data_IF_517251851615
#
_entry.id   IF_517251851615
#
_cell.length_a   1.000
_cell.length_b   1.000
_cell.length_c   1.000
_cell.angle_alpha   90.00
_cell.angle_beta   90.00
_cell.angle_gamma   90.00
#
_symmetry.space_group_name_H-M   'P 1'
#
loop_
_entity.id
_entity.type
_entity.pdbx_description
1 polymer ?
#
# COMPACT_ATOMS: atom_id res chain seq x y z
N UNK A 1 -5.70 -27.38 -19.32
CA UNK A 1 -4.27 -27.53 -18.60
C UNK A 1 -4.97 -28.07 -17.30
N UNK A 2 -3.82 -28.51 -16.66
CA UNK A 2 -4.23 -29.78 -15.48
C UNK A 2 -5.31 -29.24 -14.69
N UNK A 3 -5.15 -27.88 -14.41
CA UNK A 3 -5.60 -26.61 -13.18
C UNK A 3 -7.13 -26.51 -13.15
N UNK A 4 -7.20 -26.80 -15.07
CA UNK A 4 -8.52 -26.46 -15.47
C UNK A 4 -9.37 -27.70 -15.40
N UNK A 5 -8.78 -28.94 -15.52
CA UNK A 5 -9.57 -30.03 -15.63
C UNK A 5 -9.85 -30.53 -14.17
N UNK A 6 -9.43 -30.01 -12.69
CA UNK A 6 -9.79 -30.11 -11.44
C UNK A 6 -10.74 -28.97 -11.18
N UNK A 7 -10.59 -27.67 -11.64
CA UNK A 7 -11.33 -26.65 -11.41
C UNK A 7 -12.10 -25.88 -12.71
N UNK A 8 -12.79 -25.59 -13.46
CA UNK A 8 -13.21 -24.44 -14.34
C UNK A 8 -14.16 -23.34 -13.85
N UNK A 9 -14.13 -23.55 -12.32
CA UNK A 9 -15.29 -22.69 -12.53
C UNK A 9 -14.76 -20.92 -11.90
N UNK A 10 -13.40 -20.78 -11.65
CA UNK A 10 -12.67 -19.34 -11.06
C UNK A 10 -11.56 -19.98 -12.02
N UNK A 11 -11.27 -18.56 -12.67
CA UNK A 11 -10.11 -18.02 -13.24
C UNK A 11 -8.58 -18.38 -13.00
N UNK A 12 -7.64 -18.54 -13.71
CA UNK A 12 -6.61 -18.82 -12.71
C UNK A 12 -5.37 -17.83 -13.35
N UNK A 13 -4.63 -17.79 -12.78
CA UNK A 13 -3.00 -16.48 -12.29
C UNK A 13 -2.33 -17.13 -11.74
N UNK A 14 -1.09 -16.50 -11.95
CA UNK A 14 0.42 -16.42 -11.39
C UNK A 14 0.79 -15.03 -10.57
N UNK A 15 1.10 -14.94 -9.73
CA UNK A 15 1.74 -13.13 -9.36
C UNK A 15 3.42 -13.55 -9.74
N UNK A 16 3.30 -12.20 -10.82
CA UNK A 16 4.50 -11.95 -11.34
C UNK A 16 5.63 -10.43 -11.13
N UNK A 17 6.26 -11.02 -10.29
CA UNK A 17 7.29 -9.93 -9.97
C UNK A 17 8.69 -9.19 -10.74
N UNK A 18 8.33 -9.90 -12.05
CA UNK A 18 9.32 -9.55 -13.56
C UNK A 18 8.50 -8.41 -14.22
N UNK A 19 7.23 -8.31 -14.04
CA UNK A 19 6.78 -7.06 -14.75
C UNK A 19 6.80 -6.88 -15.90
N UNK A 20 6.30 -7.99 -17.02
CA UNK A 20 6.61 -8.01 -18.62
C UNK A 20 8.13 -8.49 -19.01
N UNK A 21 9.04 -8.34 -17.97
CA UNK A 21 10.23 -8.02 -17.96
C UNK A 21 11.22 -10.00 -18.55
N UNK A 22 10.26 -10.72 -18.27
CA UNK A 22 10.59 -12.33 -18.36
C UNK A 22 10.07 -13.15 -19.54
N UNK A 23 10.89 -13.23 -20.51
CA UNK A 23 10.06 -13.57 -21.53
C UNK A 23 9.00 -14.99 -21.51
N UNK A 24 9.88 -15.88 -20.66
CA UNK A 24 9.19 -17.17 -19.85
C UNK A 24 8.19 -17.21 -19.06
N UNK A 25 8.03 -15.80 -18.09
CA UNK A 25 6.82 -15.71 -17.43
C UNK A 25 5.49 -14.89 -18.69
N UNK A 26 6.42 -14.12 -19.71
CA UNK A 26 5.02 -13.58 -20.31
C UNK A 26 4.33 -14.52 -21.22
N UNK A 27 5.23 -15.62 -21.61
CA UNK A 27 4.37 -17.27 -21.72
C UNK A 27 3.35 -17.32 -21.51
N UNK A 28 3.59 -18.40 -20.48
CA UNK A 28 2.61 -18.21 -18.93
C UNK A 28 1.47 -17.18 -18.85
N UNK A 29 1.81 -16.18 -19.27
CA UNK A 29 0.81 -14.52 -18.69
C UNK A 29 0.02 -14.85 -20.23
N UNK A 30 0.29 -15.22 -21.29
CA UNK A 30 -0.45 -15.14 -22.64
C UNK A 30 -1.19 -16.77 -22.49
N UNK A 31 -0.42 -17.52 -21.78
CA UNK A 31 -2.05 -18.81 -21.67
C UNK A 31 -2.50 -19.02 -21.18
N UNK A 32 -2.71 -17.84 -19.58
CA UNK A 32 -3.37 -17.44 -18.91
C UNK A 32 -4.93 -16.61 -19.46
N UNK A 33 -4.30 -15.68 -20.35
CA UNK A 33 -5.59 -14.79 -21.06
C UNK A 33 -6.00 -15.89 -22.06
N UNK A 34 -5.40 -16.93 -22.74
CA UNK A 34 -5.86 -17.11 -23.67
C UNK A 34 -6.78 -18.31 -23.25
N UNK A 35 -7.01 -18.93 -21.83
CA UNK A 35 -7.91 -19.33 -21.23
C UNK A 35 -8.54 -18.67 -19.93
N UNK A 36 -8.72 -17.58 -20.32
CA UNK A 36 -9.50 -16.58 -19.31
C UNK A 36 -9.21 -16.59 -18.09
N UNK A 37 -7.98 -16.35 -17.74
CA UNK A 37 -7.16 -16.42 -16.85
C UNK A 37 -7.12 -14.91 -16.73
N UNK A 38 -6.67 -14.01 -15.93
CA UNK A 38 -6.20 -13.02 -15.24
C UNK A 38 -4.63 -12.63 -14.71
N UNK A 39 -3.97 -11.44 -15.27
CA UNK A 39 -2.89 -11.41 -14.68
C UNK A 39 -1.94 -10.89 -14.07
N UNK A 40 -1.50 -11.14 -12.92
CA UNK A 40 -1.23 -11.03 -11.54
C UNK A 40 0.88 -10.33 -11.57
N UNK A 41 0.44 -9.09 -11.58
CA UNK A 41 1.75 -8.87 -11.17
C UNK A 41 1.65 -8.09 -9.83
N UNK A 42 3.28 -8.35 -9.69
CA UNK A 42 3.91 -8.06 -8.09
C UNK A 42 4.53 -6.64 -7.98
N UNK A 43 4.00 -5.59 -7.47
CA UNK A 43 5.05 -4.38 -7.09
C UNK A 43 5.25 -3.53 -8.21
N UNK A 44 4.01 -3.04 -9.08
CA UNK A 44 4.46 -1.94 -9.71
C UNK A 44 5.16 -0.34 -9.29
N UNK A 45 5.92 -0.92 -8.94
CA UNK A 45 6.70 0.58 -8.29
C UNK A 45 7.78 1.17 -8.88
N UNK A 46 7.97 1.66 -10.16
CA UNK A 46 8.41 1.80 -11.39
C UNK A 46 10.19 1.53 -11.35
N UNK A 47 10.51 2.46 -12.04
CA UNK A 47 12.23 2.42 -12.24
C UNK A 47 12.87 3.59 -11.53
N UNK A 48 12.78 3.71 -9.72
CA UNK A 48 13.53 4.73 -9.68
C UNK A 48 15.04 5.16 -9.88
N UNK A 49 15.60 4.60 -10.30
CA UNK A 49 17.28 4.28 -11.28
C UNK A 49 16.83 5.47 -11.97
N UNK A 50 16.12 5.35 -13.26
CA UNK A 50 15.77 5.65 -14.57
C UNK A 50 14.65 6.86 -14.61
N UNK A 51 14.21 7.30 -13.27
CA UNK A 51 13.15 8.40 -12.93
C UNK A 51 11.41 7.49 -13.60
N UNK A 52 11.50 5.96 -14.04
CA UNK A 52 10.17 5.76 -14.10
C UNK A 52 9.27 5.49 -13.14
N UNK A 53 8.36 6.01 -13.34
CA UNK A 53 6.93 6.46 -12.26
C UNK A 53 6.44 5.03 -12.19
N UNK A 54 5.59 4.40 -11.38
CA UNK A 54 4.53 3.50 -11.18
C UNK A 54 3.83 3.43 -12.55
N UNK A 55 2.96 4.43 -12.68
CA UNK A 55 2.09 5.21 -13.61
C UNK A 55 2.97 4.26 -14.96
N UNK A 56 3.90 5.03 -15.45
CA UNK A 56 4.44 4.78 -16.25
C UNK A 56 5.13 3.46 -16.71
N UNK A 57 5.18 2.82 -16.18
CA UNK A 57 5.12 1.40 -16.04
C UNK A 57 4.22 0.22 -16.20
N UNK A 58 3.37 0.95 -15.53
CA UNK A 58 2.30 -0.07 -15.33
C UNK A 58 1.55 0.50 -17.22
N UNK A 59 1.29 1.39 -17.50
CA UNK A 59 1.07 1.77 -19.39
C UNK A 59 2.02 1.20 -20.15
N UNK A 60 3.16 1.36 -19.82
CA UNK A 60 4.30 0.47 -20.58
C UNK A 60 3.63 -1.10 -20.95
N UNK A 61 3.47 -1.61 -19.72
CA UNK A 61 3.05 -2.97 -19.25
C UNK A 61 1.67 -3.14 -20.22
N UNK A 62 0.69 -2.19 -19.92
CA UNK A 62 -0.70 -2.42 -20.69
C UNK A 62 -0.38 -2.10 -22.14
N UNK A 63 0.19 -1.18 -22.84
CA UNK A 63 1.06 -0.68 -24.12
C UNK A 63 1.09 -2.32 -24.72
N UNK A 64 2.00 -2.74 -24.16
CA UNK A 64 3.08 -4.41 -24.74
C UNK A 64 1.59 -5.32 -24.40
N UNK A 65 0.95 -5.15 -24.01
CA UNK A 65 0.27 -6.48 -23.79
C UNK A 65 -1.53 -6.42 -23.27
N UNK A 66 -1.89 -5.37 -24.17
CA UNK A 66 -3.36 -4.72 -24.37
C UNK A 66 -4.47 -6.20 -24.05
N UNK A 67 -4.31 -7.35 -24.19
CA UNK A 67 -5.24 -7.81 -24.01
C UNK A 67 -5.08 -8.74 -22.59
N UNK A 68 -4.02 -8.77 -21.95
CA UNK A 68 -4.06 -8.98 -20.37
C UNK A 68 -5.11 -7.92 -19.60
N UNK A 69 -5.53 -8.73 -18.97
CA UNK A 69 -6.50 -8.17 -17.31
C UNK A 69 -5.71 -8.18 -16.21
N UNK A 70 -4.72 -6.87 -15.80
CA UNK A 70 -4.15 -6.93 -15.08
C UNK A 70 -4.50 -6.72 -14.05
N UNK A 71 -3.65 -6.95 -12.90
CA UNK A 71 -4.12 -6.18 -11.10
C UNK A 71 -3.24 -6.71 -10.14
N UNK A 72 -2.88 -5.73 -9.24
CA UNK A 72 -1.97 -6.30 -8.37
C UNK A 72 -2.07 -7.94 -7.53
N UNK A 73 -1.49 -8.44 -8.17
CA UNK A 73 -1.29 -9.59 -7.19
C UNK A 73 -0.47 -9.73 -5.90
N UNK A 74 0.69 -8.68 -5.48
CA UNK A 74 0.99 -8.12 -4.45
C UNK A 74 1.69 -7.09 -4.73
N UNK A 75 0.79 -5.68 -3.78
CA UNK A 75 0.93 -4.69 -3.93
C UNK A 75 1.44 -3.67 -2.29
N UNK A 76 1.55 -2.55 -2.29
CA UNK A 76 2.31 -1.61 -1.25
C UNK A 76 3.67 -2.13 -0.59
N UNK A 77 3.55 -3.32 0.35
CA UNK A 77 4.72 -3.79 1.05
C UNK A 77 5.04 -3.09 1.81
N UNK A 78 4.15 -2.05 2.04
CA UNK A 78 4.25 -0.82 3.23
C UNK A 78 5.03 -1.28 4.57
N UNK A 79 5.86 -1.57 5.80
CA UNK A 79 5.70 -1.57 6.95
C UNK A 79 5.70 -0.56 8.05
N UNK A 80 4.66 -0.89 9.45
CA UNK A 80 4.43 -0.05 10.21
C UNK A 80 4.09 -1.02 11.29
N UNK A 81 4.71 -0.04 12.29
CA UNK A 81 4.58 -0.08 13.83
C UNK A 81 3.33 0.18 14.62
N UNK A 82 2.67 -0.82 15.01
CA UNK A 82 1.18 -0.05 15.50
C UNK A 82 1.63 0.79 17.11
N UNK A 83 0.89 2.33 16.53
CA UNK A 83 1.23 3.21 17.48
C UNK A 83 2.70 3.69 17.64
N UNK A 84 3.33 4.03 16.80
CA UNK A 84 4.75 4.25 16.30
C UNK A 84 4.35 5.26 15.07
N UNK A 85 5.04 6.56 15.82
CA UNK A 85 4.84 7.89 14.79
C UNK A 85 5.94 8.19 14.24
N UNK A 86 6.66 8.42 15.24
CA UNK A 86 8.11 8.49 14.68
C UNK A 86 9.15 8.06 13.35
N UNK A 87 9.55 8.73 12.23
CA UNK A 87 10.81 8.06 11.50
C UNK A 87 11.24 7.00 12.31
N UNK A 88 11.47 5.91 11.28
CA UNK A 88 12.40 4.86 11.19
C UNK A 88 13.75 4.95 12.19
N UNK A 89 13.52 4.80 13.37
CA UNK A 89 14.58 5.15 14.04
C UNK A 89 15.53 3.59 14.44
N UNK A 90 16.83 3.85 14.98
CA UNK A 90 17.05 2.64 16.16
C UNK A 90 17.96 3.06 17.15
N UNK A 91 17.25 2.25 18.39
CA UNK A 91 17.84 2.53 19.85
C UNK A 91 17.74 1.16 20.54
N UNK A 92 18.62 0.89 20.80
CA UNK A 92 19.09 -0.24 21.75
C UNK A 92 18.10 -1.51 21.56
N UNK A 93 17.90 -1.57 19.99
CA UNK A 93 17.50 -3.31 19.11
C UNK A 93 15.88 -3.28 19.11
N UNK A 94 15.44 -1.58 19.47
CA UNK A 94 14.37 -1.37 19.07
C UNK A 94 14.42 -0.41 17.65
N UNK A 95 13.51 -0.89 16.85
CA UNK A 95 13.07 -0.60 15.65
C UNK A 95 11.60 0.32 15.33
N UNK A 96 11.64 1.02 15.24
CA UNK A 96 10.11 2.38 15.03
C UNK A 96 10.26 2.22 13.90
N UNK A 97 9.01 1.91 13.22
CA UNK A 97 8.67 1.99 11.82
C UNK A 97 7.13 3.44 12.03
N UNK A 98 7.41 3.95 11.37
CA UNK A 98 6.04 5.19 11.30
C UNK A 98 5.08 4.32 10.60
N UNK A 99 3.74 4.82 11.49
CA UNK A 99 2.10 4.71 10.90
C UNK A 99 2.03 5.53 10.35
N UNK A 100 2.61 6.60 10.17
CA UNK A 100 2.38 7.45 9.29
C UNK A 100 2.48 7.06 7.29
N UNK A 101 1.53 7.13 6.78
CA UNK A 101 2.38 6.39 4.74
C UNK A 101 2.84 7.00 4.57
N UNK A 102 2.87 7.88 4.44
CA UNK A 102 4.11 8.76 3.57
C UNK A 102 5.94 8.55 3.74
N UNK A 103 5.76 8.15 5.26
CA UNK A 103 7.02 7.15 5.60
C UNK A 103 7.07 5.80 5.88
N UNK A 104 5.96 5.14 5.53
CA UNK A 104 6.07 3.77 5.49
C UNK A 104 6.51 2.71 4.76
N UNK A 105 7.14 3.20 3.35
CA UNK A 105 7.66 2.65 2.69
C UNK A 105 9.44 2.39 2.51
N UNK A 106 9.66 1.53 3.07
CA UNK A 106 10.83 1.60 3.83
C UNK A 106 11.79 0.21 3.07
N UNK A 107 10.74 -0.56 1.98
CA UNK A 107 11.19 -1.43 1.26
C UNK A 107 11.62 -0.72 -0.32
N UNK A 108 12.66 -1.32 -0.96
CA UNK A 108 13.06 -1.11 -2.13
C UNK A 108 11.95 -1.00 -3.19
N UNK A 109 10.87 -2.25 -3.15
CA UNK A 109 10.26 -2.57 -3.97
C UNK A 109 8.68 -2.41 -3.60
N UNK A 110 8.44 -1.83 -2.43
CA UNK A 110 7.40 -1.61 -2.10
C UNK A 110 6.73 0.05 -2.21
N UNK A 111 5.74 0.22 -2.49
CA UNK A 111 5.04 1.84 -2.43
C UNK A 111 4.20 1.73 -1.22
N UNK A 112 4.04 3.50 -0.79
CA UNK A 112 2.84 3.75 0.00
C UNK A 112 1.10 2.88 0.04
N UNK A 113 0.73 2.66 1.07
CA UNK A 113 -0.59 2.37 0.36
C UNK A 113 -1.81 3.43 -0.42
N UNK A 114 -1.13 4.57 -0.22
CA UNK A 114 -2.00 5.67 -1.14
C UNK A 114 -1.65 5.47 -2.60
N UNK A 115 -0.51 5.31 -2.77
CA UNK A 115 -0.15 5.31 -3.64
C UNK A 115 0.35 3.93 -4.82
N UNK A 116 -0.07 2.83 -3.97
CA UNK A 116 -0.27 1.44 -4.29
C UNK A 116 -1.93 1.77 -4.80
N UNK A 117 -2.94 2.26 -3.79
CA UNK A 117 -4.22 2.07 -4.36
C UNK A 117 -4.05 3.31 -5.38
N UNK A 118 -3.82 4.18 -5.41
CA UNK A 118 -3.59 5.28 -6.82
C UNK A 118 -3.48 4.74 -8.25
N UNK A 119 -2.94 3.22 -8.33
CA UNK A 119 -2.38 3.18 -9.94
C UNK A 119 -3.67 2.26 -9.99
N UNK A 120 -4.59 1.74 -9.07
CA UNK A 120 -6.01 0.79 -9.12
C UNK A 120 -6.59 2.23 -9.50
N UNK A 121 -7.33 2.94 -8.72
CA UNK A 121 -8.31 3.91 -8.80
C UNK A 121 -8.05 4.77 -10.14
N UNK A 122 -6.98 5.08 -10.78
CA UNK A 122 -6.42 5.59 -11.94
C UNK A 122 -6.41 5.19 -13.25
N UNK A 123 -6.61 4.00 -12.85
CA UNK A 123 -5.98 3.13 -14.45
C UNK A 123 -6.98 1.92 -14.62
N UNK A 124 -8.06 2.51 -15.47
CA UNK A 124 -9.55 1.67 -15.67
C UNK A 124 -8.92 0.25 -16.43
N UNK A 125 -8.00 -0.26 -16.92
CA UNK A 125 -7.47 -1.40 -17.05
C UNK A 125 -6.79 -1.85 -16.02
N UNK A 126 -6.29 -1.37 -14.64
CA UNK A 126 -5.95 -2.44 -13.52
C UNK A 126 -7.14 -3.04 -12.87
N UNK A 127 -7.97 -4.15 -12.66
CA UNK A 127 -8.48 -4.58 -12.33
C UNK A 127 -8.89 -4.46 -10.52
N UNK A 128 -7.72 -4.34 -9.97
CA UNK A 128 -7.76 -4.14 -8.36
C UNK A 128 -6.42 -4.42 -7.84
N UNK A 129 -6.41 -4.74 -6.53
CA UNK A 129 -4.62 -5.10 -6.26
C UNK A 129 -5.56 -5.84 -4.67
N UNK A 130 -4.09 -6.75 -4.47
CA UNK A 130 -4.08 -7.60 -2.80
C UNK A 130 -3.04 -7.12 -2.26
N UNK A 131 -3.13 -6.75 -1.31
CA UNK A 131 -2.23 -6.06 -0.22
C UNK A 131 -1.54 -6.64 0.46
N UNK A 132 0.23 -6.67 -0.02
CA UNK A 132 1.20 -7.30 1.04
C UNK A 132 1.14 -6.52 2.26
N UNK A 133 0.83 -7.02 3.57
CA UNK A 133 -0.14 -7.99 3.36
C UNK A 133 -1.24 -7.88 4.34
N UNK A 134 -1.97 -8.94 5.05
CA UNK A 134 -3.17 -8.62 6.04
C UNK A 134 -2.62 -8.38 7.07
N UNK A 135 -1.47 -9.56 7.66
CA UNK A 135 -1.57 -9.65 9.65
C UNK A 135 -0.05 -9.72 8.76
N UNK A 136 0.47 -9.36 9.88
CA UNK A 136 1.97 -9.44 10.77
C UNK A 136 1.94 -10.41 11.31
N UNK A 137 3.15 -11.03 10.63
CA UNK A 137 3.89 -12.84 10.80
C UNK A 137 5.00 -13.32 11.25
N UNK A 138 4.91 -14.08 11.60
CA UNK A 138 6.47 -14.49 12.40
C UNK A 138 7.33 -15.54 11.33
N UNK A 139 8.07 -15.60 11.24
CA UNK A 139 9.29 -16.09 10.32
C UNK A 139 9.73 -15.28 9.52
N UNK A 140 9.36 -14.65 8.54
CA UNK A 140 10.02 -14.18 7.66
C UNK A 140 10.32 -12.17 8.29
N UNK A 141 11.92 -11.88 8.62
CA UNK A 141 12.03 -10.96 9.69
C UNK A 141 12.44 -9.85 8.69
N UNK A 142 11.66 -9.25 7.65
CA UNK A 142 11.99 -9.23 6.48
C UNK A 142 11.61 -6.91 7.00
N UNK A 143 12.06 -6.04 6.63
CA UNK A 143 13.32 -5.88 5.54
C UNK A 143 14.81 -6.16 6.74
N UNK A 144 14.28 -7.04 7.79
CA UNK A 144 15.63 -6.56 9.10
C UNK A 144 16.71 -7.67 8.81
N UNK A 145 16.58 -8.76 7.73
CA UNK A 145 17.30 -9.94 7.26
C UNK A 145 18.24 -9.04 6.35
N UNK A 146 18.65 -8.16 6.20
CA UNK A 146 19.23 -7.42 6.06
C UNK A 146 19.53 -6.90 3.76
N UNK A 147 18.25 -7.12 4.02
CA UNK A 147 17.71 -6.84 2.49
C UNK A 147 16.77 -5.64 2.77
N UNK A 148 16.58 -4.78 1.91
CA UNK A 148 15.89 -3.60 1.14
C UNK A 148 15.89 -2.16 1.86
N UNK A 149 16.01 -1.31 1.95
CA UNK A 149 15.40 0.01 2.93
C UNK A 149 15.00 -0.48 4.45
N UNK A 150 15.63 -0.07 5.34
CA UNK A 150 15.71 -0.14 5.90
C UNK A 150 16.24 -1.34 6.69
N UNK A 151 17.02 -2.41 6.28
CA UNK A 151 17.54 -3.21 6.67
C UNK A 151 18.88 -2.95 7.50
N UNK A 152 18.86 -4.06 8.98
CA UNK A 152 19.55 -2.93 10.16
C UNK A 152 21.17 -3.92 9.93
N UNK A 153 21.71 -4.60 9.09
CA UNK A 153 22.97 -5.21 9.17
C UNK A 153 23.63 -4.75 9.88
N UNK A 154 24.54 -5.41 10.99
CA UNK A 154 25.31 -5.22 11.61
C UNK A 154 24.84 -4.84 12.98
N UNK A 155 23.39 -4.54 12.82
CA UNK A 155 23.15 -4.15 14.33
C UNK A 155 22.31 -5.28 14.92
N UNK A 156 22.34 -5.25 16.54
CA UNK A 156 21.95 -6.75 17.39
C UNK A 156 20.58 -6.75 17.61
N UNK A 157 19.50 -6.23 16.45
CA UNK A 157 18.19 -6.35 16.87
C UNK A 157 17.79 -7.41 15.61
N UNK A 158 17.29 -8.71 16.13
CA UNK A 158 16.77 -9.45 15.07
C UNK A 158 15.45 -10.04 15.12
N UNK A 159 14.36 -8.96 14.64
CA UNK A 159 13.09 -8.94 15.09
C UNK A 159 12.72 -10.57 14.81
N UNK A 160 11.57 -11.11 14.89
CA UNK A 160 11.32 -12.73 14.68
C UNK A 160 9.86 -12.85 13.80
N UNK A 161 9.45 -11.04 13.51
CA UNK A 161 8.37 -11.01 12.62
C UNK A 161 8.29 -10.14 11.49
N UNK A 162 7.68 -9.80 10.38
CA UNK A 162 7.81 -9.12 9.59
C UNK A 162 6.56 -8.33 9.74
N UNK A 163 6.95 -6.64 9.67
CA UNK A 163 5.60 -5.73 10.03
C UNK A 163 4.68 -5.28 8.45
N UNK A 164 4.69 -6.05 8.06
CA UNK A 164 3.92 -5.55 6.73
C UNK A 164 2.36 -5.75 6.63
N UNK A 165 1.63 -6.15 7.74
CA UNK A 165 0.27 -6.43 8.18
C UNK A 165 -0.34 -5.18 8.11
N UNK A 166 -1.81 -4.96 8.17
CA UNK A 166 -2.47 -3.53 8.09
C UNK A 166 -3.08 -4.30 9.95
N UNK A 167 -3.22 -5.38 10.08
CA UNK A 167 -3.14 -5.75 10.97
C UNK A 167 -1.89 -6.50 12.08
N UNK A 168 -1.95 -6.00 13.18
CA UNK A 168 -0.48 -6.59 14.20
C UNK A 168 -0.28 -8.07 14.58
N UNK A 169 0.34 -8.49 14.93
CA UNK A 169 -0.01 -10.18 15.54
C UNK A 169 -0.63 -10.53 16.12
N UNK A 170 -1.25 -9.50 17.65
CA UNK A 170 -1.58 -9.43 18.53
C UNK A 170 -3.61 -9.32 17.92
N UNK A 171 -3.61 -9.13 16.33
CA UNK A 171 -5.08 -8.94 15.81
C UNK A 171 -5.48 -7.57 16.23
N UNK A 172 -4.82 -6.75 16.53
CA UNK A 172 -4.79 -5.03 16.65
C UNK A 172 -4.83 -4.22 15.51
N UNK A 173 -5.88 -3.29 14.55
CA UNK A 173 -5.89 -2.59 13.53
C UNK A 173 -4.54 -2.00 13.83
N UNK A 174 -3.69 -1.85 12.80
CA UNK A 174 -3.01 -0.42 12.35
C UNK A 174 -3.74 1.02 11.43
N UNK A 175 -3.06 1.80 11.67
CA UNK A 175 -3.74 2.97 11.26
C UNK A 175 -3.78 2.79 9.72
N UNK A 176 -3.43 2.24 8.88
CA UNK A 176 -3.45 1.74 7.79
C UNK A 176 -4.30 1.06 7.32
N UNK A 177 -4.85 0.25 8.46
CA UNK A 177 -5.95 -0.60 7.81
C UNK A 177 -7.74 0.54 8.05
N UNK A 178 -7.28 1.43 8.77
CA UNK A 178 -8.64 2.82 8.15
C UNK A 178 -8.31 3.24 6.77
N UNK A 179 -7.37 3.17 6.61
CA UNK A 179 -7.12 3.84 5.19
C UNK A 179 -7.72 2.89 3.79
N UNK A 180 -7.91 1.65 4.10
CA UNK A 180 -8.19 0.73 3.50
C UNK A 180 -9.96 1.03 3.77
N UNK A 181 -10.09 0.51 5.01
CA UNK A 181 -11.56 0.75 5.15
C UNK A 181 -11.88 1.86 4.67
N UNK A 182 -11.61 3.18 4.89
CA UNK A 182 -12.23 4.14 4.15
C UNK A 182 -12.32 4.20 2.85
N UNK A 183 -11.38 3.54 2.19
CA UNK A 183 -11.38 3.36 0.58
C UNK A 183 -12.78 2.02 0.07
N UNK A 184 -12.29 0.87 0.68
CA UNK A 184 -13.26 -0.21 0.46
C UNK A 184 -14.74 -0.32 1.06
N UNK A 185 -14.96 0.16 2.19
CA UNK A 185 -16.26 0.17 3.22
C UNK A 185 -17.27 1.53 2.60
N UNK A 186 -18.09 1.39 1.84
CA UNK A 186 -19.28 2.16 1.24
C UNK A 186 -20.21 2.39 2.04
N UNK A 187 -20.59 1.02 2.79
CA UNK A 187 -21.28 1.01 4.16
C UNK A 187 -21.23 1.97 5.55
N UNK A 188 -19.81 2.09 5.84
CA UNK A 188 -19.65 2.71 6.96
C UNK A 188 -19.14 4.11 6.78
N UNK A 189 -19.57 4.93 7.95
CA UNK A 189 -18.90 6.08 8.08
C UNK A 189 -17.25 5.80 8.47
N UNK A 190 -15.76 6.06 8.31
CA UNK A 190 -14.61 6.23 8.56
C UNK A 190 -14.55 7.44 9.39
N UNK A 191 -14.02 7.60 10.20
CA UNK A 191 -13.09 9.01 10.87
C UNK A 191 -12.11 8.10 11.58
N UNK A 192 -10.91 8.07 11.53
CA UNK A 192 -10.04 7.73 12.23
C UNK A 192 -8.59 8.94 12.35
N UNK A 193 -8.29 9.44 13.76
CA UNK A 193 -7.29 10.79 13.86
C UNK A 193 -6.01 9.41 14.03
N UNK A 194 -4.81 9.54 13.15
CA UNK A 194 -3.40 9.45 13.75
C UNK A 194 -2.71 10.08 14.83
N UNK A 195 -2.43 9.90 15.73
CA UNK A 195 -1.04 10.77 16.14
C UNK A 195 -1.30 9.97 17.47
N UNK A 196 0.35 9.89 18.29
CA UNK A 196 0.81 9.38 19.41
C UNK A 196 -0.01 10.93 20.49
N UNK A 197 -0.62 10.96 21.55
CA UNK A 197 -0.34 12.15 22.50
C UNK A 197 1.03 11.99 23.37
N UNK A 198 1.12 11.31 23.60
CA UNK A 198 2.36 11.17 24.79
C UNK A 198 3.34 12.30 24.26
N UNK A 199 3.37 13.06 25.34
CA UNK A 199 4.56 14.71 24.58
C UNK A 199 5.83 14.04 24.74
N UNK A 200 6.26 12.64 25.08
CA UNK A 200 7.62 12.38 24.39
C UNK A 200 8.16 11.45 23.23
N UNK A 201 6.86 11.26 22.27
CA UNK A 201 6.67 10.94 21.31
C UNK A 201 6.06 11.71 20.43
N UNK A 202 5.40 12.26 20.75
CA UNK A 202 4.72 13.51 19.81
C UNK A 202 5.59 13.62 18.45
N UNK A 203 5.37 13.92 17.53
CA UNK A 203 6.11 14.01 16.04
C UNK A 203 6.06 15.96 15.97
N UNK A 204 7.18 16.41 15.87
CA UNK A 204 6.47 17.38 15.33
C UNK A 204 7.14 18.38 14.31
N UNK A 205 6.42 18.41 13.30
CA UNK A 205 7.36 19.18 11.96
C UNK A 205 7.44 20.65 12.06
N UNK A 206 8.20 21.53 12.26
CA UNK A 206 8.29 23.09 12.25
C UNK A 206 8.28 23.62 13.41
N UNK A 207 8.00 22.76 14.97
CA UNK A 207 7.55 22.63 15.83
C UNK A 207 6.06 22.67 15.75
N UNK A 208 5.41 22.30 15.14
CA UNK A 208 3.66 22.17 15.15
C UNK A 208 3.64 20.53 14.86
N UNK A 209 2.58 19.98 15.65
CA UNK A 209 1.84 18.75 15.82
C UNK A 209 1.54 18.46 14.46
N UNK A 210 2.48 17.12 14.10
CA UNK A 210 1.80 16.38 12.38
C UNK A 210 0.36 15.37 13.27
N UNK A 211 -0.84 15.89 12.84
CA UNK A 211 -2.23 15.17 13.00
C UNK A 211 -2.54 14.57 11.52
N UNK A 212 -2.73 13.63 11.17
CA UNK A 212 -3.17 12.94 9.98
C UNK A 212 -4.36 12.18 10.48
N UNK A 213 -5.19 11.57 9.79
CA UNK A 213 -6.27 11.25 9.41
C UNK A 213 -6.82 10.24 8.21
N UNK A 214 -8.21 9.64 8.42
CA UNK A 214 -8.03 8.51 7.58
C UNK A 214 -9.92 8.83 7.99
N UNK A 215 -10.47 9.29 6.31
CA UNK A 215 -12.12 8.90 6.31
C UNK A 215 -12.40 9.02 4.85
N UNK A 216 -13.73 8.61 5.00
CA UNK A 216 -14.44 8.71 3.25
C UNK A 216 -15.49 10.00 3.64
N UNK A 217 -15.36 10.95 4.57
CA UNK A 217 -16.43 11.83 3.93
C UNK A 217 -15.70 13.14 3.14
N UNK A 218 -16.97 13.94 2.64
CA UNK A 218 -16.09 14.72 1.79
C UNK A 218 -15.85 16.07 2.37
N UNK A 219 -15.70 16.20 3.99
CA UNK A 219 -14.96 17.23 4.62
C UNK A 219 -15.27 17.15 5.83
N UNK A 220 -13.94 17.56 6.59
CA UNK A 220 -13.41 17.02 7.82
C UNK A 220 -13.02 18.28 8.82
N UNK A 221 -13.17 18.12 9.81
CA UNK A 221 -13.23 19.46 10.94
C UNK A 221 -12.35 18.99 11.61
N UNK A 222 -11.03 19.52 12.13
CA UNK A 222 -10.70 19.38 13.55
C UNK A 222 -10.47 20.54 14.72
N UNK A 223 -11.18 19.71 15.22
CA UNK A 223 -11.11 20.30 17.03
C UNK A 223 -10.30 20.18 18.18
N UNK A 224 -9.32 21.26 19.03
CA UNK A 224 -8.72 21.23 20.01
C UNK A 224 -9.23 21.58 21.33
N UNK A 225 -10.20 20.69 22.08
CA UNK A 225 -10.71 21.24 23.09
C UNK A 225 -11.87 22.75 22.53
N UNK A 226 -12.60 21.83 22.03
CA UNK A 226 -14.07 22.58 21.09
C UNK A 226 -13.86 23.69 20.61
N UNK A 227 -12.30 23.78 20.12
CA UNK A 227 -12.10 25.09 19.38
C UNK A 227 -11.50 25.01 17.56
N UNK A 228 -12.63 24.89 16.78
CA UNK A 228 -12.14 24.83 15.47
C UNK A 228 -10.88 24.99 15.35
N UNK A 229 -9.73 24.17 15.04
CA UNK A 229 -8.50 24.52 14.65
C UNK A 229 -8.07 24.49 12.85
N UNK A 230 -8.71 23.27 12.46
CA UNK A 230 -8.52 23.26 10.84
C UNK A 230 -10.32 22.98 10.38
N UNK A 231 -10.39 22.58 9.19
CA UNK A 231 -11.14 22.14 7.87
C UNK A 231 -10.46 21.72 7.07
N UNK A 232 -10.66 20.75 5.86
CA UNK A 232 -10.82 20.44 4.93
C UNK A 232 -11.86 19.99 4.41
N UNK A 233 -11.64 19.79 2.74
CA UNK A 233 -12.99 19.13 2.18
C UNK A 233 -12.05 18.89 0.48
N UNK A 234 -13.01 17.49 0.12
CA UNK A 234 -12.55 17.06 -0.95
C UNK A 234 -12.90 17.49 -2.41
N UNK A 235 -11.91 17.48 -3.18
CA UNK A 235 -12.41 17.44 -4.80
C UNK A 235 -12.61 16.09 -5.45
N UNK A 236 -13.56 15.82 -5.98
CA UNK A 236 -13.75 14.65 -6.76
C UNK A 236 -13.42 14.43 -8.02
N UNK A 237 -13.33 12.91 -8.22
CA UNK A 237 -12.26 13.07 -9.69
C UNK A 237 -13.37 12.06 -10.57
N UNK A 238 -13.09 11.91 -11.75
CA UNK A 238 -13.59 11.23 -12.48
C UNK A 238 -13.02 10.47 -13.42
N UNK A 239 -12.53 9.05 -13.51
CA UNK A 239 -12.11 8.39 -14.58
C UNK A 239 -12.56 8.33 -16.15
N UNK A 240 -11.84 7.78 -17.23
CA UNK A 240 -12.72 7.65 -18.13
C UNK A 240 -13.38 6.77 -18.44
N UNK A 241 -13.51 5.50 -17.61
CA UNK A 241 -14.51 4.73 -17.53
C UNK A 241 -16.03 5.00 -16.69
N UNK A 242 -15.15 6.27 -16.43
CA UNK A 242 -16.66 7.27 -15.73
C UNK A 242 -16.78 6.83 -13.49
N UNK A 243 -15.79 6.09 -13.37
CA UNK A 243 -15.71 6.06 -11.82
C UNK A 243 -15.08 7.07 -10.96
N UNK A 244 -15.73 7.40 -10.29
CA UNK A 244 -15.47 8.38 -9.09
C UNK A 244 -14.62 8.11 -7.88
N UNK A 245 -13.84 9.31 -7.55
CA UNK A 245 -13.19 9.55 -6.39
C UNK A 245 -12.73 10.44 -5.87
N UNK A 246 -11.97 10.40 -4.38
CA UNK A 246 -12.64 11.66 -4.01
C UNK A 246 -10.60 11.62 -3.26
N UNK A 247 -10.09 13.20 -3.69
CA UNK A 247 -9.27 13.27 -2.37
C UNK A 247 -9.39 14.21 -1.67
N UNK A 248 -8.28 14.86 -0.93
CA UNK A 248 -8.47 15.95 -0.09
C UNK A 248 -7.49 17.02 -0.50
N UNK A 249 -6.82 18.10 0.15
CA UNK A 249 -6.86 19.23 -1.07
C UNK A 249 -5.51 19.37 -1.20
N UNK A 250 -4.57 18.71 -0.30
CA UNK A 250 -3.18 17.96 -0.54
C UNK A 250 -3.22 17.03 -1.58
N UNK A 251 -3.83 16.73 -2.52
CA UNK A 251 -4.12 15.56 -3.54
C UNK A 251 -4.35 14.10 -2.27
N UNK A 252 -4.19 13.63 -1.56
CA UNK A 252 -4.11 12.39 -0.59
C UNK A 252 -5.85 11.74 -0.93
N UNK A 253 -6.01 10.57 -0.22
CA UNK A 253 -7.21 10.37 -0.20
C UNK A 253 -7.35 10.19 1.35
#
# INVERSE_FOLDING_TARGET
>A
SWMLDEDDTRPLTIGDNQKGGNSMLNNIQDQLTAVGGVNGMNYISGNRQTGVTPDAQLDALHAAHPEWTLYGAETASSIHTRGEYATMTQDNNRLQLSEYNNDSTKVGWGLSASDAWELVIQNDYNAGEFVWTGFDYIGEPTPWNGTGVGSVSGQGAKPKSSYFGIVDTAGFEKDIYYLYKSLWDEDSNVVHLMTNWNNDEIVKVNGQVQVDGYTNAHKIELYLNDELVGTDTTTTHRTDAGYTYQTFSNGEF
#
